data_IF_654711686283
#
_entry.id   IF_654711686283
#
_cell.length_a   1.000
_cell.length_b   1.000
_cell.length_c   1.000
_cell.angle_alpha   90.00
_cell.angle_beta   90.00
_cell.angle_gamma   90.00
#
_symmetry.space_group_name_H-M   'P 1'
#
loop_
_entity.id
_entity.type
_entity.pdbx_description
1 polymer ?
#
# COMPACT_ATOMS: atom_id res chain seq x y z
N UNK A 1 28.24 -12.67 -7.91
CA UNK A 1 28.43 -11.49 -7.38
C UNK A 1 28.56 -10.71 -9.17
N UNK A 2 27.01 -9.83 -9.29
CA UNK A 2 26.80 -9.46 -10.63
C UNK A 2 27.32 -8.03 -10.64
N UNK A 3 28.56 -8.13 -11.57
CA UNK A 3 28.12 -6.75 -12.05
C UNK A 3 27.21 -5.70 -13.01
N UNK A 4 26.38 -5.12 -12.12
CA UNK A 4 24.99 -4.46 -12.65
C UNK A 4 25.64 -2.88 -12.56
N UNK A 5 26.72 -2.59 -11.89
CA UNK A 5 26.96 -0.91 -11.68
C UNK A 5 27.97 -0.12 -12.74
N UNK A 6 28.06 -1.04 -13.40
CA UNK A 6 29.20 -0.72 -14.53
C UNK A 6 28.64 -0.22 -16.00
N UNK A 7 27.51 -1.17 -16.26
CA UNK A 7 26.97 -1.08 -17.51
C UNK A 7 25.55 0.09 -18.03
N UNK A 8 25.24 0.47 -16.62
CA UNK A 8 24.37 1.70 -16.46
C UNK A 8 24.83 3.07 -16.60
N UNK A 9 26.01 3.11 -15.89
CA UNK A 9 26.76 3.97 -15.46
C UNK A 9 27.24 4.77 -17.80
N UNK A 10 27.84 3.69 -17.65
CA UNK A 10 28.17 3.71 -19.45
C UNK A 10 27.31 3.62 -20.63
N UNK A 11 26.04 3.10 -20.76
CA UNK A 11 25.24 3.49 -21.18
C UNK A 11 24.25 5.25 -21.19
N UNK A 12 24.57 5.82 -19.70
CA UNK A 12 24.19 7.26 -19.55
C UNK A 12 25.15 7.81 -19.96
N UNK A 13 26.59 7.49 -19.68
CA UNK A 13 27.54 8.49 -20.67
C UNK A 13 27.85 8.46 -22.35
N UNK A 14 27.56 7.18 -22.83
CA UNK A 14 27.42 6.99 -24.16
C UNK A 14 25.91 7.67 -24.83
N UNK A 15 24.80 7.88 -24.02
CA UNK A 15 23.63 8.84 -24.39
C UNK A 15 23.89 10.19 -24.75
N UNK A 16 24.43 10.86 -23.45
CA UNK A 16 25.37 12.05 -23.30
C UNK A 16 25.59 12.70 -24.13
N UNK A 17 26.90 11.68 -24.53
CA UNK A 17 27.49 12.05 -25.96
C UNK A 17 27.29 11.69 -27.15
N UNK A 18 26.19 11.19 -27.21
CA UNK A 18 25.33 11.11 -28.48
C UNK A 18 24.20 12.22 -28.94
N UNK A 19 23.98 12.70 -28.12
CA UNK A 19 22.78 13.96 -28.19
C UNK A 19 23.06 15.30 -27.24
N UNK A 20 23.53 15.90 -28.10
CA UNK A 20 23.65 17.02 -27.42
C UNK A 20 23.09 18.37 -27.50
N UNK A 21 21.70 18.19 -27.40
CA UNK A 21 20.18 18.56 -27.59
C UNK A 21 19.79 18.55 -25.72
N UNK A 22 20.07 20.08 -25.63
CA UNK A 22 19.78 20.24 -23.91
C UNK A 22 18.30 19.78 -23.26
N UNK A 23 17.13 20.12 -24.51
CA UNK A 23 15.82 19.89 -23.81
C UNK A 23 15.93 17.75 -24.00
N UNK A 24 16.41 17.07 -24.86
CA UNK A 24 16.32 15.70 -24.66
C UNK A 24 17.46 15.40 -23.24
N UNK A 25 18.56 15.99 -23.00
CA UNK A 25 19.32 15.96 -22.00
C UNK A 25 18.27 15.77 -20.39
N UNK A 26 17.56 16.90 -20.18
CA UNK A 26 16.85 16.82 -19.16
C UNK A 26 15.58 15.19 -18.94
N UNK A 27 14.84 15.52 -19.84
CA UNK A 27 13.75 14.18 -19.64
C UNK A 27 14.47 12.91 -19.35
N UNK A 28 15.59 12.62 -19.91
CA UNK A 28 16.18 11.31 -20.30
C UNK A 28 16.99 11.45 -18.82
N UNK A 29 17.40 12.86 -18.18
CA UNK A 29 18.17 12.16 -16.84
C UNK A 29 17.51 12.15 -16.02
N UNK A 30 15.95 12.51 -16.04
CA UNK A 30 14.87 12.26 -15.19
C UNK A 30 14.13 10.60 -14.82
N UNK A 31 14.11 10.39 -16.39
CA UNK A 31 13.81 8.61 -16.30
C UNK A 31 14.66 7.93 -15.89
N UNK A 32 16.15 8.31 -16.53
CA UNK A 32 17.42 7.49 -16.14
C UNK A 32 17.35 7.44 -13.99
N UNK A 33 17.38 9.01 -13.69
CA UNK A 33 17.10 9.29 -12.19
C UNK A 33 15.80 8.03 -11.50
N UNK A 34 14.40 8.24 -12.22
CA UNK A 34 14.11 6.79 -12.02
C UNK A 34 14.54 5.61 -11.87
N UNK A 35 15.31 5.36 -13.10
CA UNK A 35 15.25 3.53 -13.43
C UNK A 35 16.72 3.32 -12.80
N UNK A 36 17.24 4.45 -11.84
CA UNK A 36 18.63 4.00 -10.98
C UNK A 36 17.54 3.84 -10.01
N UNK A 37 17.77 2.04 -9.79
CA UNK A 37 17.85 0.82 -8.76
C UNK A 37 18.33 1.09 -7.45
N UNK A 38 18.48 1.99 -6.75
CA UNK A 38 19.22 2.08 -5.31
C UNK A 38 19.45 0.35 -5.18
N UNK A 39 20.57 0.16 -5.04
CA UNK A 39 20.96 -0.82 -4.56
C UNK A 39 19.70 -1.21 -2.98
N UNK A 40 18.52 -1.98 -3.26
CA UNK A 40 17.75 -1.86 -2.05
C UNK A 40 18.26 -2.95 -0.54
N UNK A 41 18.32 -1.46 0.43
CA UNK A 41 18.83 -2.23 1.52
C UNK A 41 18.31 -3.67 2.45
N UNK A 42 19.00 -4.44 2.70
CA UNK A 42 17.79 -5.80 3.16
C UNK A 42 17.00 -5.48 3.72
N UNK A 43 15.47 -5.58 3.42
CA UNK A 43 14.27 -5.15 3.90
C UNK A 43 14.14 -6.56 5.10
N UNK A 44 14.23 -5.37 6.74
CA UNK A 44 14.27 -6.67 7.69
C UNK A 44 12.83 -6.83 7.91
N UNK A 45 12.03 -7.43 6.94
CA UNK A 45 10.86 -7.39 7.11
C UNK A 45 9.81 -6.17 7.73
N UNK A 46 8.79 -6.44 8.05
CA UNK A 46 7.78 -5.44 8.80
C UNK A 46 7.53 -5.70 10.08
N UNK A 47 8.60 -6.84 10.71
CA UNK A 47 8.46 -6.86 12.05
C UNK A 47 8.95 -5.71 12.40
N UNK A 48 10.68 -5.69 12.08
CA UNK A 48 11.74 -5.02 12.55
C UNK A 48 10.98 -3.35 12.88
N UNK A 49 10.46 -3.03 11.32
CA UNK A 49 9.89 -1.16 11.44
C UNK A 49 8.37 -1.18 12.43
N UNK A 50 7.77 -1.81 12.76
CA UNK A 50 6.46 -1.76 13.36
C UNK A 50 6.36 -3.40 14.21
N UNK A 51 6.00 -2.72 15.40
CA UNK A 51 6.08 -3.60 16.60
C UNK A 51 4.14 -3.19 16.40
N UNK A 52 3.82 -4.43 16.38
CA UNK A 52 2.13 -4.58 16.95
C UNK A 52 1.67 -4.60 18.79
N UNK A 53 2.46 -3.76 18.97
CA UNK A 53 2.36 -2.83 20.68
C UNK A 53 1.00 -2.72 20.73
N UNK A 54 -0.09 -2.32 20.04
CA UNK A 54 -1.65 -2.08 20.22
C UNK A 54 -1.87 -1.37 19.09
N UNK A 55 -3.84 -2.48 18.97
CA UNK A 55 -4.43 -2.33 17.94
C UNK A 55 -4.74 -0.52 18.03
N UNK A 56 -4.46 0.23 17.03
CA UNK A 56 -5.16 1.61 16.79
C UNK A 56 -6.09 1.62 16.62
N UNK A 57 -6.77 0.97 15.81
CA UNK A 57 -8.60 1.21 14.96
C UNK A 57 -8.52 -0.21 14.27
N UNK A 58 -10.25 -0.28 14.74
CA UNK A 58 -10.81 -1.58 14.22
C UNK A 58 -12.22 -1.02 13.60
N UNK A 59 -12.44 -1.45 12.76
CA UNK A 59 -12.90 -1.76 11.14
C UNK A 59 -14.31 -2.67 11.35
N UNK A 60 -15.67 -2.37 11.46
CA UNK A 60 -16.93 -2.95 11.97
C UNK A 60 -17.50 -2.66 10.37
N UNK A 61 -17.03 -4.38 9.77
CA UNK A 61 -18.25 -4.44 8.47
C UNK A 61 -19.39 -5.10 8.80
N UNK A 62 -20.58 -4.07 9.33
CA UNK A 62 -21.93 -4.20 9.84
C UNK A 62 -22.31 -5.43 9.36
N UNK A 63 -22.94 -5.12 7.97
CA UNK A 63 -23.48 -6.19 6.96
C UNK A 63 -22.97 -6.07 5.56
N UNK A 64 -23.29 -6.77 4.62
CA UNK A 64 -23.10 -6.91 3.56
C UNK A 64 -24.16 -6.19 2.58
N UNK A 65 -25.77 -5.68 3.11
CA UNK A 65 -26.62 -5.51 2.65
C UNK A 65 -26.20 -4.33 2.51
N UNK A 66 -26.53 -3.62 0.74
CA UNK A 66 -26.56 -2.18 -0.04
C UNK A 66 -27.93 -2.60 -0.78
N UNK A 67 -28.41 -0.94 -0.91
CA UNK A 67 -29.45 -0.69 -2.02
C UNK A 67 -28.87 -0.35 -2.93
N UNK A 68 -27.42 -0.52 -3.32
CA UNK A 68 -27.10 -0.08 -4.71
C UNK A 68 -26.67 -1.39 -5.30
N UNK A 69 -26.51 -1.24 -6.44
CA UNK A 69 -25.42 -1.95 -7.69
C UNK A 69 -24.84 -1.54 -8.10
N UNK A 70 -23.14 -1.16 -7.92
CA UNK A 70 -22.12 -0.46 -8.20
C UNK A 70 -21.20 -1.85 -8.84
N UNK A 71 -21.07 -1.32 -10.10
CA UNK A 71 -20.33 -2.65 -10.85
C UNK A 71 -18.69 -2.09 -10.49
N UNK A 72 -18.57 -1.30 -9.82
CA UNK A 72 -16.97 -1.50 -9.35
C UNK A 72 -16.91 -1.60 -7.93
N UNK A 73 -18.14 -2.59 -7.16
CA UNK A 73 -17.95 -2.79 -5.80
C UNK A 73 -17.51 -3.77 -5.85
N UNK A 74 -16.39 -4.12 -4.89
CA UNK A 74 -15.80 -5.39 -4.43
C UNK A 74 -16.52 -5.65 -3.33
N UNK A 75 -18.06 -5.74 -2.75
CA UNK A 75 -18.65 -6.41 -2.18
C UNK A 75 -19.69 -7.06 -3.14
N UNK A 76 -19.84 -7.54 -4.30
CA UNK A 76 -20.52 -7.86 -5.09
C UNK A 76 -21.99 -9.06 -4.38
N UNK A 77 -21.94 -8.94 -3.60
CA UNK A 77 -22.95 -9.82 -3.04
C UNK A 77 -23.86 -9.00 -2.11
N UNK A 78 -24.39 -7.98 -2.21
CA UNK A 78 -25.21 -7.37 -1.64
C UNK A 78 -26.37 -7.98 -1.15
N UNK A 79 -26.61 -8.70 -1.88
CA UNK A 79 -28.24 -9.61 -2.47
C UNK A 79 -28.29 -10.82 -0.97
N UNK A 80 -26.98 -11.04 -0.45
CA UNK A 80 -26.68 -11.84 -0.02
C UNK A 80 -27.03 -11.49 1.76
N UNK A 81 -27.84 -12.53 2.35
CA UNK A 81 -28.09 -11.79 3.65
C UNK A 81 -27.44 -13.01 4.68
N UNK A 82 -26.27 -12.60 4.07
CA UNK A 82 -25.29 -13.34 5.22
C UNK A 82 -24.81 -12.29 6.14
N UNK A 83 -24.64 -12.58 7.47
CA UNK A 83 -24.31 -12.19 8.20
C UNK A 83 -24.24 -10.89 9.07
N UNK A 84 -25.74 -10.06 9.41
CA UNK A 84 -25.38 -9.17 10.15
C UNK A 84 -24.16 -9.24 11.57
N UNK A 85 -23.82 -8.25 11.84
CA UNK A 85 -23.22 -8.24 13.27
C UNK A 85 -24.18 -7.69 14.25
N UNK A 86 -24.62 -8.42 14.93
CA UNK A 86 -25.71 -7.84 16.67
C UNK A 86 -25.13 -6.38 17.13
N UNK A 87 -26.10 -5.60 18.08
CA UNK A 87 -25.27 -4.72 18.55
C UNK A 87 -24.26 -5.58 19.80
N UNK A 88 -24.78 -6.57 20.16
CA UNK A 88 -24.45 -7.20 21.42
C UNK A 88 -22.78 -7.24 20.93
N UNK A 89 -22.56 -8.37 19.87
CA UNK A 89 -21.20 -8.52 19.29
C UNK A 89 -20.45 -7.26 19.01
N UNK A 90 -21.11 -5.97 18.54
CA UNK A 90 -20.15 -5.19 18.30
C UNK A 90 -20.02 -4.35 19.49
N UNK A 91 -20.72 -4.18 20.40
CA UNK A 91 -20.03 -3.74 21.85
C UNK A 91 -19.28 -4.62 22.76
N UNK A 92 -19.50 -5.99 22.18
CA UNK A 92 -18.26 -6.92 23.38
C UNK A 92 -17.30 -6.34 22.37
N UNK A 93 -16.83 -6.44 21.09
CA UNK A 93 -15.79 -6.32 20.68
C UNK A 93 -15.32 -4.63 20.79
N UNK A 94 -16.61 -3.28 20.88
CA UNK A 94 -15.51 -2.12 20.82
C UNK A 94 -14.90 -2.32 22.08
N UNK A 95 -15.59 -3.20 23.52
CA UNK A 95 -14.94 -3.06 25.05
C UNK A 95 -13.64 -4.02 24.55
N UNK A 96 -13.89 -4.95 23.87
CA UNK A 96 -12.46 -6.01 24.06
C UNK A 96 -11.29 -4.93 23.10
N UNK A 97 -11.63 -3.94 22.42
CA UNK A 97 -10.64 -3.85 21.49
C UNK A 97 -9.95 -2.30 21.93
N UNK A 98 -10.79 -1.50 23.04
CA UNK A 98 -10.63 -0.40 23.81
C UNK A 98 -9.98 -1.07 24.47
N UNK A 99 -9.57 -2.21 25.56
CA UNK A 99 -9.13 -3.09 26.25
C UNK A 99 -7.68 -3.04 26.16
N UNK A 100 -7.57 -3.68 23.98
CA UNK A 100 -6.17 -3.50 23.40
C UNK A 100 -5.52 -2.17 22.99
N UNK A 101 -6.00 -1.36 23.00
CA UNK A 101 -5.54 0.23 23.18
C UNK A 101 -5.73 0.67 21.81
N UNK A 102 -7.60 0.00 21.34
CA UNK A 102 -8.17 0.25 20.06
C UNK A 102 -8.60 1.95 20.62
N UNK A 103 -8.91 3.37 19.55
CA UNK A 103 -9.05 4.57 19.80
C UNK A 103 -10.10 5.06 18.83
N UNK A 104 -10.16 4.51 17.52
CA UNK A 104 -10.96 4.80 16.32
C UNK A 104 -11.43 3.61 16.20
N UNK A 105 -13.60 4.05 15.79
CA UNK A 105 -13.85 2.57 15.32
C UNK A 105 -14.47 2.99 13.85
N UNK A 106 -14.52 2.62 12.97
CA UNK A 106 -14.87 2.93 12.13
C UNK A 106 -16.36 1.64 11.66
N UNK A 107 -17.31 2.12 11.08
CA UNK A 107 -18.55 1.47 10.48
C UNK A 107 -18.66 1.27 9.49
N UNK A 108 -18.62 0.43 8.10
CA UNK A 108 -18.83 0.16 6.97
C UNK A 108 -19.99 -0.92 6.57
#
# INVERSE_FOLDING_TARGET
MYQQSDTLSQAIHTYQDLYQDENIDYKVGQLLSHLSIKKAENYQGRVHYRSPDSLKECWFHLTNRCNMDCGYCMFKNYRIKDKELTKEQIFKVIKEGYQLGVRIFYFT
#
